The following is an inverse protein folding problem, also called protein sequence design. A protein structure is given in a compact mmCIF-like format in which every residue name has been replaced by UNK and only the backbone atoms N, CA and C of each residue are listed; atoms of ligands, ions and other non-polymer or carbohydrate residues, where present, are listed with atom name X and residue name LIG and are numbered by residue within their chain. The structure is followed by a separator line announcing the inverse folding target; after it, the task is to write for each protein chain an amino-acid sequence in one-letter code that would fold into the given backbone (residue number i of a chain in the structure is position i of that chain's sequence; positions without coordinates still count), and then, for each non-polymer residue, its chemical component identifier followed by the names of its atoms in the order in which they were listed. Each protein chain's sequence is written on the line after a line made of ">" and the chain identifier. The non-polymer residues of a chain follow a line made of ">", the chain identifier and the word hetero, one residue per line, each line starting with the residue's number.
data_IF_889062099386
#
_entry.id   IF_889062099386
#
_cell.length_a   1.000
_cell.length_b   1.000
_cell.length_c   1.000
_cell.angle_alpha   90.00
_cell.angle_beta   90.00
_cell.angle_gamma   90.00
#
_symmetry.space_group_name_H-M   'P 1'
#
loop_
_entity.id
_entity.type
_entity.pdbx_description
1 polymer ?
#
# COMPACT_ATOMS: atom_id res chain seq x y z
N UNK A 1 -29.97 -81.63 -37.80
CA UNK A 1 -30.53 -79.92 -38.02
C UNK A 1 -30.04 -79.34 -36.26
N UNK A 2 -28.94 -78.84 -36.29
CA UNK A 2 -29.08 -77.35 -35.38
C UNK A 2 -27.87 -77.09 -35.39
N UNK A 3 -27.57 -75.74 -35.86
CA UNK A 3 -25.91 -75.35 -35.91
C UNK A 3 -25.55 -74.71 -34.61
N UNK A 4 -24.70 -74.01 -33.89
CA UNK A 4 -24.51 -73.48 -33.23
C UNK A 4 -22.99 -72.83 -33.33
N UNK A 5 -22.85 -71.46 -33.57
CA UNK A 5 -21.89 -70.63 -33.61
C UNK A 5 -21.33 -70.02 -32.42
N UNK A 6 -20.19 -70.33 -32.32
CA UNK A 6 -19.38 -69.71 -31.01
C UNK A 6 -19.20 -67.81 -31.14
N UNK A 7 -19.57 -67.26 -30.39
CA UNK A 7 -19.11 -65.52 -30.72
C UNK A 7 -17.55 -65.39 -30.11
N UNK A 8 -17.12 -64.77 -30.58
CA UNK A 8 -15.69 -64.09 -30.27
C UNK A 8 -16.02 -62.50 -29.66
N UNK A 9 -16.05 -62.72 -28.22
CA UNK A 9 -16.34 -61.27 -27.77
C UNK A 9 -14.81 -60.96 -27.42
N UNK A 10 -14.19 -59.46 -27.87
CA UNK A 10 -13.35 -58.78 -28.06
C UNK A 10 -12.99 -58.17 -26.59
N UNK A 11 -12.12 -58.34 -25.75
CA UNK A 11 -11.25 -57.52 -24.85
C UNK A 11 -11.00 -55.92 -25.29
N UNK A 12 -11.82 -54.80 -25.36
CA UNK A 12 -11.09 -53.50 -25.11
C UNK A 12 -10.80 -53.13 -23.77
N UNK A 13 -9.57 -52.82 -23.31
CA UNK A 13 -9.03 -52.48 -22.20
C UNK A 13 -9.46 -50.69 -21.93
N UNK A 14 -9.86 -50.44 -21.09
CA UNK A 14 -10.20 -48.98 -20.75
C UNK A 14 -8.74 -48.10 -20.24
N UNK A 15 -8.62 -47.36 -21.39
CA UNK A 15 -7.27 -46.25 -20.82
C UNK A 15 -7.53 -45.94 -20.62
N UNK A 16 -6.98 -45.48 -19.00
CA UNK A 16 -7.13 -44.92 -17.45
C UNK A 16 -6.57 -43.86 -18.12
N UNK A 17 -7.31 -42.58 -18.61
CA UNK A 17 -6.81 -41.20 -18.24
C UNK A 17 -5.82 -40.53 -17.10
N UNK A 18 -4.38 -40.30 -17.18
CA UNK A 18 -4.34 -40.02 -15.74
C UNK A 18 -5.05 -38.75 -15.77
N UNK A 19 -5.11 -38.45 -14.26
CA UNK A 19 -5.68 -37.23 -13.71
C UNK A 19 -4.50 -36.19 -14.16
N UNK A 20 -4.42 -35.25 -14.85
CA UNK A 20 -4.16 -34.11 -14.45
C UNK A 20 -4.48 -33.10 -13.52
N UNK A 21 -3.55 -32.91 -12.25
CA UNK A 21 -3.60 -32.35 -11.35
C UNK A 21 -3.15 -30.73 -11.85
N UNK A 22 -4.29 -29.99 -11.51
CA UNK A 22 -4.36 -28.76 -12.36
C UNK A 22 -3.02 -27.87 -11.09
N UNK A 23 -2.00 -27.31 -12.27
CA UNK A 23 -0.95 -26.45 -11.40
C UNK A 23 -1.23 -25.59 -10.61
N UNK A 24 -1.66 -25.65 -9.49
CA UNK A 24 -1.35 -24.93 -8.29
C UNK A 24 -0.48 -23.54 -9.11
N UNK A 25 -1.03 -22.32 -9.45
CA UNK A 25 -0.17 -20.93 -9.40
C UNK A 25 0.90 -20.89 -8.43
N UNK A 26 1.78 -20.88 -7.99
CA UNK A 26 2.30 -20.19 -6.78
C UNK A 26 2.26 -18.73 -6.75
N UNK A 27 1.25 -18.15 -6.17
CA UNK A 27 1.20 -16.92 -5.70
C UNK A 27 2.09 -16.20 -5.15
N UNK A 28 2.87 -15.82 -5.59
CA UNK A 28 4.00 -14.84 -5.17
C UNK A 28 3.57 -13.80 -3.62
N UNK A 29 4.26 -14.42 -2.45
CA UNK A 29 3.42 -13.97 -1.24
C UNK A 29 4.55 -12.58 -1.48
N UNK A 30 3.74 -11.04 -1.33
CA UNK A 30 4.06 -10.32 -0.86
C UNK A 30 4.06 -10.15 0.31
N UNK A 31 5.64 -9.79 1.06
CA UNK A 31 5.67 -9.42 2.97
C UNK A 31 5.75 -8.32 3.02
N UNK A 32 5.03 -7.54 3.72
CA UNK A 32 4.98 -6.25 4.31
C UNK A 32 6.07 -6.53 5.41
N UNK A 33 7.36 -5.57 5.37
CA UNK A 33 8.36 -5.73 6.42
C UNK A 33 7.85 -4.50 7.68
N UNK A 34 7.14 -3.50 6.81
CA UNK A 34 6.60 -2.44 8.27
C UNK A 34 5.57 -2.92 8.93
N UNK A 35 6.32 -2.96 10.60
CA UNK A 35 5.13 -2.84 11.83
C UNK A 35 4.12 -2.04 11.62
N UNK A 36 2.75 -1.64 12.22
CA UNK A 36 1.33 -1.47 12.30
C UNK A 36 1.33 -0.84 10.95
N UNK A 37 1.35 -0.98 9.80
CA UNK A 37 1.21 -0.66 8.42
C UNK A 37 -0.15 -0.10 8.21
N UNK A 38 -1.17 -0.21 9.26
CA UNK A 38 -2.50 0.11 8.53
C UNK A 38 -3.00 0.62 9.56
N UNK A 39 -2.41 1.39 10.86
CA UNK A 39 -2.47 2.09 12.37
C UNK A 39 -3.32 1.35 13.16
N UNK A 40 -4.00 0.06 13.00
CA UNK A 40 -5.02 -0.57 14.09
C UNK A 40 -4.12 -0.51 15.65
N UNK A 41 -3.19 -0.76 15.88
CA UNK A 41 -2.48 -0.75 16.96
C UNK A 41 -2.32 0.99 17.61
N UNK A 42 -2.60 1.88 16.91
CA UNK A 42 -2.13 3.67 17.06
C UNK A 42 -1.01 3.71 16.23
N UNK A 43 -0.52 5.02 17.20
CA UNK A 43 1.00 4.97 16.01
C UNK A 43 2.04 4.72 15.93
N UNK A 44 2.08 4.07 17.23
CA UNK A 44 3.71 3.03 17.48
C UNK A 44 3.58 1.98 16.52
N UNK A 45 4.61 1.70 15.80
CA UNK A 45 6.05 2.73 15.73
C UNK A 45 6.65 3.72 15.11
N UNK A 46 5.15 4.31 14.40
CA UNK A 46 5.78 5.44 13.74
C UNK A 46 5.94 6.52 14.03
N UNK A 47 6.70 7.12 13.52
CA UNK A 47 7.39 8.34 14.25
C UNK A 47 6.51 9.94 13.39
N UNK A 48 5.74 10.22 13.75
CA UNK A 48 4.90 11.89 12.73
C UNK A 48 6.17 13.05 13.11
N UNK A 49 6.52 13.51 12.66
CA UNK A 49 7.14 14.60 12.36
C UNK A 49 6.47 15.63 11.81
N UNK A 50 6.27 17.09 12.16
CA UNK A 50 5.54 17.95 11.75
C UNK A 50 5.89 19.17 11.84
N UNK A 51 6.09 19.84 10.44
CA UNK A 51 6.38 21.50 10.49
C UNK A 51 4.99 22.17 9.95
N UNK A 52 4.86 23.17 10.15
CA UNK A 52 3.70 24.59 10.01
C UNK A 52 2.75 23.92 10.54
N UNK A 53 1.32 24.30 10.11
CA UNK A 53 -0.03 24.50 10.59
C UNK A 53 -0.57 23.48 10.43
N UNK A 54 -0.71 22.90 11.17
CA UNK A 54 -1.89 22.11 11.16
C UNK A 54 -2.80 21.73 12.36
N UNK A 55 -4.11 21.95 11.59
CA UNK A 55 -5.53 21.98 12.45
C UNK A 55 -5.85 20.98 13.51
N UNK A 56 -5.82 19.45 12.51
CA UNK A 56 -6.03 18.01 13.47
C UNK A 56 -4.60 17.14 13.20
N UNK A 57 -4.30 15.98 13.47
CA UNK A 57 -3.58 14.77 13.25
C UNK A 57 -3.49 14.26 14.03
N UNK A 58 -3.16 12.65 13.87
CA UNK A 58 -3.01 11.75 14.09
C UNK A 58 -3.67 10.12 13.72
N UNK A 59 -4.22 9.15 14.55
CA UNK A 59 -4.52 7.83 14.01
C UNK A 59 -6.08 8.31 14.68
N UNK A 60 -6.68 8.04 13.63
CA UNK A 60 -8.42 8.08 14.20
C UNK A 60 -8.93 6.71 13.90
N UNK A 61 -10.05 6.80 13.93
CA UNK A 61 -10.97 5.42 14.00
C UNK A 61 -12.31 6.12 13.44
N UNK A 62 -12.64 5.11 12.41
CA UNK A 62 -14.31 5.92 11.98
C UNK A 62 -14.47 4.34 11.04
N UNK A 63 -16.17 4.19 11.09
CA UNK A 63 -16.91 3.09 10.51
C UNK A 63 -16.00 3.08 9.16
N UNK A 64 -16.61 3.89 8.77
CA UNK A 64 -16.09 4.40 6.99
C UNK A 64 -14.55 4.83 6.65
N UNK A 65 -13.71 4.95 8.20
CA UNK A 65 -12.76 5.74 7.69
C UNK A 65 -11.49 5.46 7.29
N UNK A 66 -11.10 4.12 7.59
CA UNK A 66 -9.92 3.33 6.61
C UNK A 66 -9.93 2.53 5.21
N UNK A 67 -8.53 2.45 4.95
CA UNK A 67 -8.38 1.89 3.34
C UNK A 67 -9.02 0.01 3.27
N UNK A 68 -9.86 -0.80 3.46
CA UNK A 68 -10.78 -1.72 4.12
C UNK A 68 -10.48 -2.32 6.19
N UNK A 69 -9.89 -1.31 6.46
CA UNK A 69 -9.52 -0.88 8.07
C UNK A 69 -10.40 -0.05 8.59
N UNK A 70 -10.89 0.03 9.97
CA UNK A 70 -11.30 1.05 10.90
C UNK A 70 -10.40 2.54 11.18
N UNK A 71 -8.90 2.11 11.50
CA UNK A 71 -8.58 3.29 11.51
C UNK A 71 -7.05 3.64 10.66
N UNK A 72 -6.74 4.86 10.43
CA UNK A 72 -5.65 5.42 9.57
C UNK A 72 -5.47 6.90 9.73
N UNK A 73 -4.24 7.84 9.80
CA UNK A 73 -3.54 8.64 10.08
C UNK A 73 -4.41 10.17 9.50
N UNK A 74 -4.95 10.78 10.27
CA UNK A 74 -5.48 11.84 9.34
C UNK A 74 -4.57 13.32 9.49
N UNK A 75 -4.50 14.04 8.66
CA UNK A 75 -3.64 15.51 8.44
C UNK A 75 -5.02 16.08 8.10
N UNK A 76 -5.21 17.39 8.42
CA UNK A 76 -6.23 18.45 8.53
C UNK A 76 -5.79 19.94 8.36
N UNK A 77 -5.27 20.72 7.84
CA UNK A 77 -4.81 22.09 7.27
C UNK A 77 -6.11 23.14 7.19
N UNK A 78 -6.32 23.98 7.88
CA UNK A 78 -6.97 25.11 7.54
C UNK A 78 -6.47 26.63 7.28
N UNK A 79 -4.90 26.36 6.75
CA UNK A 79 -3.88 27.29 7.04
C UNK A 79 -4.45 27.77 5.61
N UNK A 80 -4.30 29.13 5.44
CA UNK A 80 -4.87 30.47 3.86
C UNK A 80 -3.32 30.37 3.25
N UNK A 81 -2.01 30.77 4.10
CA UNK A 81 -0.93 31.00 3.47
C UNK A 81 0.32 30.25 4.04
N UNK A 82 0.25 29.33 4.32
CA UNK A 82 1.28 28.52 4.79
C UNK A 82 1.93 27.29 4.49
N UNK A 83 3.50 26.56 3.77
CA UNK A 83 3.92 25.77 4.01
C UNK A 83 3.73 24.27 5.05
N UNK A 84 3.12 23.65 4.76
CA UNK A 84 2.95 22.09 6.29
C UNK A 84 3.83 21.51 5.90
N UNK A 85 4.22 20.70 6.24
CA UNK A 85 5.09 19.12 6.17
C UNK A 85 4.61 18.16 7.15
N UNK A 86 4.29 17.24 6.67
CA UNK A 86 4.23 15.42 7.76
C UNK A 86 4.98 14.98 7.23
N UNK A 87 5.78 13.76 7.79
CA UNK A 87 6.65 12.86 7.64
C UNK A 87 6.24 11.62 8.71
N UNK A 88 5.31 10.38 8.23
CA UNK A 88 5.43 9.93 8.58
C UNK A 88 6.85 8.57 8.47
N UNK A 89 7.32 8.40 10.02
CA UNK A 89 8.75 7.30 9.76
C UNK A 89 8.50 6.12 10.77
N UNK A 90 9.23 5.24 9.49
CA UNK A 90 9.44 3.74 10.77
C UNK A 90 10.31 3.28 10.03
N UNK A 91 11.47 3.73 11.28
CA UNK A 91 13.28 3.23 11.09
C UNK A 91 13.29 1.59 11.93
N UNK A 92 14.34 1.40 11.19
CA UNK A 92 15.34 -0.05 11.62
C UNK A 92 14.70 -1.14 10.80
N UNK A 93 14.29 -0.75 9.74
CA UNK A 93 14.13 -2.08 8.48
C UNK A 93 15.48 -2.43 8.00
N UNK A 94 14.83 -3.92 8.35
CA UNK A 94 16.07 -4.41 8.07
C UNK A 94 15.59 -5.33 6.76
N UNK A 95 17.06 -4.36 5.52
CA UNK A 95 16.72 -4.89 3.88
C UNK A 95 18.41 -5.04 3.56
N UNK A 96 18.75 -6.30 3.20
CA UNK A 96 20.10 -6.38 2.14
C UNK A 96 20.42 -5.17 1.25
N UNK A 97 21.26 -4.75 1.35
CA UNK A 97 22.39 -3.80 0.88
C UNK A 97 22.11 -4.24 -0.76
N UNK A 98 21.73 -3.32 -1.88
CA UNK A 98 21.65 -3.80 -3.61
C UNK A 98 20.07 -4.23 -3.71
N UNK A 99 18.88 -4.30 -2.69
CA UNK A 99 17.74 -5.28 -2.41
C UNK A 99 16.83 -3.93 -3.66
N UNK A 100 16.23 -4.17 -4.45
CA UNK A 100 15.28 -3.34 -5.25
C UNK A 100 13.65 -3.45 -3.98
N UNK A 101 13.55 -2.63 -3.60
CA UNK A 101 11.72 -2.54 -3.03
C UNK A 101 11.01 -2.04 -3.52
N UNK A 102 9.72 -2.54 -3.27
CA UNK A 102 8.27 -1.73 -3.72
C UNK A 102 8.12 -1.12 -2.49
N UNK A 103 7.28 0.47 -2.79
CA UNK A 103 7.31 1.10 -1.74
C UNK A 103 5.60 1.58 -2.05
N UNK A 104 4.83 1.27 -1.01
CA UNK A 104 3.78 2.00 -1.53
C UNK A 104 2.45 2.24 0.03
N UNK A 105 1.54 3.57 0.08
CA UNK A 105 0.73 3.84 0.38
C UNK A 105 -0.62 4.48 0.07
N UNK A 106 -1.86 3.97 0.70
CA UNK A 106 -2.98 4.27 0.63
C UNK A 106 -3.27 5.64 0.91
N UNK A 107 -3.62 6.50 0.07
CA UNK A 107 -3.68 7.47 0.40
C UNK A 107 -5.42 8.42 0.19
N UNK A 108 -6.42 8.75 0.94
CA UNK A 108 -7.26 9.46 0.70
C UNK A 108 -6.85 10.96 0.45
N UNK A 109 -7.98 11.90 0.14
CA UNK A 109 -8.06 13.59 0.62
C UNK A 109 -9.20 13.79 0.21
N UNK A 110 -9.58 15.01 0.73
CA UNK A 110 -10.70 15.89 0.79
C UNK A 110 -10.14 17.65 0.54
N UNK A 111 -10.67 17.85 -0.87
CA UNK A 111 -10.25 19.28 -0.53
C UNK A 111 -11.24 20.06 -1.08
N UNK A 112 -12.11 21.06 -0.46
CA UNK A 112 -13.22 21.37 -0.73
C UNK A 112 -12.76 23.39 -1.14
N UNK A 113 -12.83 23.37 -2.51
CA UNK A 113 -12.08 24.54 -2.91
C UNK A 113 -11.05 24.19 -4.36
N UNK A 114 -10.85 22.90 -4.31
CA UNK A 114 -9.72 22.69 -5.45
C UNK A 114 -8.70 22.98 -5.90
N UNK A 115 -8.01 23.40 -4.65
CA UNK A 115 -6.37 23.53 -5.11
C UNK A 115 -6.00 22.30 -4.63
N UNK A 116 -5.07 21.85 -5.84
CA UNK A 116 -3.99 20.90 -5.97
C UNK A 116 -2.88 20.92 -5.11
N UNK A 117 -2.82 21.90 -3.94
CA UNK A 117 -1.73 21.87 -3.48
C UNK A 117 -0.86 21.15 -2.28
N UNK A 118 -1.73 19.77 -2.13
CA UNK A 118 -1.10 19.12 -1.49
C UNK A 118 -0.29 17.60 -2.40
N UNK A 119 0.64 17.09 -1.92
CA UNK A 119 1.13 16.26 -2.70
C UNK A 119 1.91 15.19 -1.77
N UNK A 120 1.72 13.71 -1.93
CA UNK A 120 2.58 12.90 -1.64
C UNK A 120 3.92 12.24 -1.78
N UNK A 121 4.78 11.98 -1.66
CA UNK A 121 5.76 11.56 -1.85
C UNK A 121 6.24 10.02 -0.68
N UNK A 122 6.85 9.08 -0.89
CA UNK A 122 7.40 7.88 -0.75
C UNK A 122 8.65 7.93 -0.72
N UNK A 123 9.32 7.51 0.52
CA UNK A 123 10.97 7.74 0.45
C UNK A 123 11.25 6.46 1.05
N UNK A 124 12.65 5.90 0.67
CA UNK A 124 13.36 5.06 1.68
C UNK A 124 14.88 5.64 1.96
N UNK A 125 15.04 5.53 2.94
CA UNK A 125 15.92 6.61 3.10
C UNK A 125 15.81 8.08 2.80
N UNK A 126 17.11 8.58 2.00
CA UNK A 126 16.89 9.67 0.98
C UNK A 126 16.68 9.70 -0.23
N UNK A 127 15.86 8.58 -0.44
CA UNK A 127 16.08 7.89 -1.94
C UNK A 127 14.42 8.29 -1.79
N UNK A 128 13.96 8.75 -3.04
CA UNK A 128 12.43 8.39 -3.78
C UNK A 128 11.97 7.69 -4.00
N UNK A 129 11.19 6.44 -3.88
CA UNK A 129 10.42 5.41 -5.00
C UNK A 129 9.75 5.67 -5.15
N UNK A 130 9.44 7.10 -5.59
CA UNK A 130 8.97 7.24 -7.13
C UNK A 130 8.14 8.79 -7.13
N UNK A 131 7.83 9.32 -8.54
CA UNK A 131 7.33 10.71 -8.58
C UNK A 131 6.36 11.37 -7.20
N UNK A 132 6.30 12.70 -6.80
CA UNK A 132 5.28 12.56 -6.18
C UNK A 132 3.73 12.82 -6.68
N UNK A 133 3.28 12.51 -5.90
CA UNK A 133 1.49 12.35 -6.04
C UNK A 133 1.04 13.82 -5.58
N UNK A 134 0.44 14.77 -6.67
CA UNK A 134 -0.29 15.58 -6.31
C UNK A 134 -1.69 15.59 -5.80
N UNK A 135 -2.33 16.12 -4.74
CA UNK A 135 -3.52 15.39 -4.29
C UNK A 135 -4.80 16.79 -4.74
N UNK A 136 -5.29 15.80 -5.27
CA UNK A 136 -6.91 16.85 -5.35
C UNK A 136 -8.10 15.95 -4.55
N UNK A 137 -9.23 15.94 -4.44
CA UNK A 137 -10.64 15.61 -4.01
C UNK A 137 -10.49 13.68 -4.26
N UNK A 138 -9.72 12.67 -3.45
CA UNK A 138 -9.92 11.59 -4.59
C UNK A 138 -10.21 10.66 -3.19
N UNK A 139 -11.18 9.79 -3.86
CA UNK A 139 -11.59 8.53 -2.60
C UNK A 139 -9.92 7.28 -2.70
N UNK A 140 -9.77 6.40 -1.75
CA UNK A 140 -8.38 5.79 -1.78
C UNK A 140 -7.79 5.69 -3.24
N UNK A 141 -6.36 6.05 -2.91
CA UNK A 141 -5.95 5.52 -4.30
C UNK A 141 -4.58 5.19 -3.25
N UNK A 142 -3.98 4.06 -4.51
CA UNK A 142 -2.51 3.75 -4.22
C UNK A 142 -1.50 4.36 -4.39
N UNK A 143 -0.31 5.33 -3.30
CA UNK A 143 0.74 6.27 -4.33
C UNK A 143 1.67 4.81 -4.19
N UNK A 144 2.94 4.42 -5.74
CA UNK A 144 3.61 3.42 -5.04
C UNK A 144 5.00 3.91 -6.04
N UNK A 145 5.93 3.09 -5.84
CA UNK A 145 6.69 2.95 -6.73
C UNK A 145 7.81 2.17 -6.20
N UNK A 146 9.08 2.06 -6.44
CA UNK A 146 10.26 1.21 -5.88
C UNK A 146 11.76 1.77 -6.19
N UNK A 147 12.41 1.58 -5.18
CA UNK A 147 13.94 2.05 -4.58
C UNK A 147 14.83 0.56 -4.66
N UNK A 148 16.18 1.32 -4.96
CA UNK A 148 17.09 0.08 -4.82
C UNK A 148 18.06 0.60 -3.40
N UNK A 149 18.21 -0.13 -2.39
CA UNK A 149 18.61 0.55 -0.96
C UNK A 149 20.14 0.21 -1.33
N UNK A 150 21.13 0.99 -0.29
CA UNK A 150 22.31 1.19 -0.67
C UNK A 150 23.25 0.24 0.99
N UNK A 151 22.26 0.06 2.05
CA UNK A 151 22.79 -0.52 3.17
C UNK A 151 21.77 -1.33 3.50
N UNK A 152 22.10 -1.68 4.92
CA UNK A 152 21.17 -2.97 5.38
C UNK A 152 19.83 -2.29 6.49
N UNK A 153 19.94 -1.23 7.02
CA UNK A 153 19.11 -0.54 7.60
C UNK A 153 18.89 0.50 7.19
N UNK A 154 17.32 0.80 7.22
CA UNK A 154 16.36 1.44 6.55
C UNK A 154 15.37 2.50 7.25
N UNK A 155 15.17 3.83 6.80
CA UNK A 155 13.90 4.22 7.05
C UNK A 155 12.97 4.77 6.18
N UNK A 156 11.80 4.40 6.07
CA UNK A 156 10.44 4.08 4.74
C UNK A 156 9.91 5.59 5.50
N UNK A 157 9.73 6.55 4.92
CA UNK A 157 8.74 7.53 5.49
C UNK A 157 7.62 7.76 3.90
N UNK A 158 6.41 8.17 4.72
CA UNK A 158 5.50 8.94 4.05
C UNK A 158 5.50 10.07 3.99
N UNK A 159 5.49 11.03 2.88
CA UNK A 159 6.23 12.68 2.80
C UNK A 159 4.90 13.26 2.59
N UNK A 160 3.59 14.16 3.33
CA UNK A 160 2.57 15.00 2.90
C UNK A 160 2.95 16.51 2.95
N UNK A 161 3.10 17.14 1.86
CA UNK A 161 3.44 18.76 1.41
C UNK A 161 2.49 19.12 1.28
N UNK A 162 1.90 20.33 1.92
CA UNK A 162 0.59 21.41 1.68
C UNK A 162 1.12 22.78 1.74
N UNK A 163 0.84 23.60 0.70
CA UNK A 163 1.26 24.54 0.64
C UNK A 163 -0.32 25.76 1.06
N UNK A 164 -1.30 25.30 -0.09
CA UNK A 164 -2.11 26.64 0.75
C UNK A 164 -3.66 25.85 0.24
N UNK A 165 -4.44 25.88 1.07
CA UNK A 165 -5.53 24.44 1.63
C UNK A 165 -6.99 25.52 1.56
N UNK A 166 -7.03 26.88 1.29
CA UNK A 166 -8.29 27.95 1.36
C UNK A 166 -9.00 27.87 2.85
N UNK A 167 -9.61 28.63 2.79
CA UNK A 167 -11.08 28.44 3.94
C UNK A 167 -11.30 27.52 4.51
N UNK A 168 -11.86 26.51 3.53
CA UNK A 168 -12.20 25.21 3.78
C UNK A 168 -11.52 24.34 4.07
N UNK A 169 -9.83 24.33 4.05
CA UNK A 169 -8.78 23.30 4.54
C UNK A 169 -8.58 22.26 3.48
N UNK A 170 -7.77 21.45 3.62
CA UNK A 170 -7.70 20.31 3.43
C UNK A 170 -7.63 19.40 4.05
N UNK A 171 -8.06 18.04 4.16
CA UNK A 171 -7.65 16.77 4.73
C UNK A 171 -7.30 15.50 3.76
N UNK A 172 -5.96 15.18 4.46
CA UNK A 172 -5.41 13.82 4.17
C UNK A 172 -5.42 12.71 4.91
N UNK A 173 -5.97 11.83 4.20
CA UNK A 173 -5.85 9.99 5.30
C UNK A 173 -4.80 9.39 4.47
N UNK A 174 -3.92 8.27 5.35
CA UNK A 174 -2.61 7.85 5.34
C UNK A 174 -3.34 6.54 5.63
N UNK A 175 -3.00 5.65 5.06
CA UNK A 175 -3.50 3.83 5.33
C UNK A 175 -2.74 2.93 4.60
N UNK A 176 -2.95 2.02 5.13
CA UNK A 176 -1.90 0.50 4.52
C UNK A 176 -0.81 0.63 3.60
N UNK A 177 0.30 1.62 4.46
CA UNK A 177 1.46 1.38 3.80
C UNK A 177 2.13 0.19 3.69
N UNK A 178 3.41 -0.34 2.86
CA UNK A 178 4.11 -0.99 2.27
C UNK A 178 5.27 -1.06 2.06
N UNK A 179 6.22 -1.53 2.99
CA UNK A 179 7.91 -2.15 1.93
C UNK A 179 7.42 -3.05 1.79
N UNK A 180 8.01 -3.79 0.70
CA UNK A 180 8.57 -5.67 1.03
C UNK A 180 8.89 -5.80 -0.70
N UNK A 181 9.62 -6.93 -0.89
CA UNK A 181 10.67 -7.29 -2.18
C UNK A 181 9.26 -8.13 -3.24
N UNK A 182 9.24 -7.84 -4.02
CA UNK A 182 8.81 -8.88 -5.38
C UNK A 182 7.50 -8.50 -5.57
N UNK A 183 6.84 -7.89 -4.97
CA UNK A 183 5.41 -6.95 -5.61
C UNK A 183 5.43 -6.41 -7.23
#
# INVERSE_FOLDING_TARGET
>A
MFILMLWAFAFAHPINAIPTRPATSIKKRCSNILQNHSFESGLYPWLDIVFGPWAERGVFTSAQGGHNSRQFYLIHSNATVSHGTVALSQSGLSIPAGTTVDCSAWIASNHPGGSDNTSVELFIDEVSCGAPVSLSTHPWIKVNGKATVSQDSHTFSIVVTSEVTGSDGSTTWVDDAFVGMGC
#
